data_IF_256703432657
#
_entry.id   IF_256703432657
#
_cell.length_a   1.000
_cell.length_b   1.000
_cell.length_c   1.000
_cell.angle_alpha   90.00
_cell.angle_beta   90.00
_cell.angle_gamma   90.00
#
_symmetry.space_group_name_H-M   'P 1'
#
loop_
_entity.id
_entity.type
_entity.pdbx_description
1 polymer ?
#
# COMPACT_ATOMS: atom_id res chain seq x y z
N UNK A 1 -37.53 -6.88 38.60
CA UNK A 1 -36.81 -5.58 37.69
C UNK A 1 -35.61 -6.35 37.05
N UNK A 2 -35.26 -8.04 37.10
CA UNK A 2 -34.20 -8.45 36.15
C UNK A 2 -34.66 -8.76 35.70
N UNK A 3 -36.16 -9.51 35.18
CA UNK A 3 -37.28 -9.97 34.48
C UNK A 3 -37.49 -8.91 33.23
N UNK A 4 -37.24 -7.77 33.06
CA UNK A 4 -38.03 -7.25 32.66
C UNK A 4 -36.83 -6.56 31.54
N UNK A 5 -35.62 -6.44 32.48
CA UNK A 5 -34.45 -6.00 31.51
C UNK A 5 -33.74 -6.90 30.74
N UNK A 6 -33.72 -8.44 30.92
CA UNK A 6 -33.90 -9.66 30.18
C UNK A 6 -34.59 -10.08 28.86
N UNK A 7 -35.91 -9.89 29.03
CA UNK A 7 -36.79 -9.65 28.41
C UNK A 7 -36.78 -8.11 26.92
N UNK A 8 -35.47 -7.53 27.73
CA UNK A 8 -35.90 -6.31 26.79
C UNK A 8 -34.67 -6.88 25.99
N UNK A 9 -33.63 -7.54 26.27
CA UNK A 9 -32.19 -7.49 25.84
C UNK A 9 -32.86 -8.72 24.74
N UNK A 10 -33.62 -9.89 24.92
CA UNK A 10 -34.36 -11.11 24.10
C UNK A 10 -35.15 -10.53 23.16
N UNK A 11 -36.14 -9.22 23.43
CA UNK A 11 -36.99 -8.80 22.74
C UNK A 11 -36.41 -7.63 21.41
N UNK A 12 -35.30 -7.06 21.23
CA UNK A 12 -34.26 -6.34 20.51
C UNK A 12 -33.04 -6.54 20.54
N UNK A 13 -32.84 -7.84 21.16
CA UNK A 13 -31.19 -8.18 20.85
C UNK A 13 -30.08 -7.04 21.88
N UNK A 14 -29.19 -8.12 22.68
CA UNK A 14 -28.11 -7.54 23.18
C UNK A 14 -27.57 -6.36 22.36
N UNK A 15 -28.19 -4.90 22.64
CA UNK A 15 -27.14 -3.65 21.95
C UNK A 15 -25.50 -3.78 21.99
N UNK A 16 -25.24 -3.97 20.94
CA UNK A 16 -23.85 -3.69 21.02
C UNK A 16 -23.45 -2.56 21.95
N UNK A 17 -22.31 -3.12 23.31
CA UNK A 17 -21.67 -1.77 24.15
C UNK A 17 -20.42 -1.16 23.35
N UNK A 18 -20.60 0.16 23.63
CA UNK A 18 -19.09 1.02 23.12
C UNK A 18 -17.70 0.19 23.01
N UNK A 19 -17.99 -0.77 24.20
CA UNK A 19 -16.69 -1.63 24.46
C UNK A 19 -16.26 -2.62 23.26
N UNK A 20 -18.03 -3.37 23.20
CA UNK A 20 -17.79 -4.26 22.20
C UNK A 20 -17.08 -3.64 20.66
N UNK A 21 -17.92 -2.71 20.10
CA UNK A 21 -17.41 -1.50 19.14
C UNK A 21 -16.30 -1.55 18.93
N UNK A 22 -15.49 -1.22 20.02
CA UNK A 22 -14.36 -0.66 19.72
C UNK A 22 -13.41 -1.53 20.27
N UNK A 23 -13.53 -2.48 20.74
CA UNK A 23 -12.94 -4.25 20.36
C UNK A 23 -12.82 -4.11 18.88
N UNK A 24 -14.18 -4.33 17.95
CA UNK A 24 -14.04 -4.57 16.94
C UNK A 24 -13.24 -3.40 15.99
N UNK A 25 -12.97 -2.26 16.48
CA UNK A 25 -12.25 -1.70 15.59
C UNK A 25 -11.06 -1.84 15.72
N UNK A 26 -10.37 -2.45 17.19
CA UNK A 26 -9.02 -2.29 17.46
C UNK A 26 -8.53 -4.16 16.81
N UNK A 27 -9.70 -4.54 16.58
CA UNK A 27 -9.39 -6.00 15.79
C UNK A 27 -9.43 -6.47 14.36
N UNK A 28 -10.12 -5.30 13.89
CA UNK A 28 -10.05 -4.84 12.76
C UNK A 28 -8.72 -4.54 11.58
N UNK A 29 -8.35 -6.28 11.04
CA UNK A 29 -7.07 -5.87 10.42
C UNK A 29 -7.18 -6.16 8.39
N UNK A 30 -6.25 -5.78 8.04
CA UNK A 30 -6.68 -5.85 6.28
C UNK A 30 -6.54 -6.90 6.04
N UNK A 31 -7.66 -7.62 5.09
CA UNK A 31 -7.59 -9.19 4.68
C UNK A 31 -6.78 -9.45 3.84
N UNK A 32 -6.57 -10.42 3.85
CA UNK A 32 -5.69 -11.06 2.37
C UNK A 32 -6.08 -10.54 1.27
N UNK A 33 -5.72 -10.04 0.28
CA UNK A 33 -5.72 -9.55 -0.83
C UNK A 33 -6.59 -8.36 -1.06
N UNK A 34 -7.73 -7.90 -0.27
CA UNK A 34 -7.60 -6.39 0.46
C UNK A 34 -7.31 -5.19 0.12
N UNK A 35 -7.56 -4.58 -1.07
CA UNK A 35 -7.11 -2.98 -1.03
C UNK A 35 -6.70 -2.33 0.27
N UNK A 36 -5.68 -1.22 0.38
CA UNK A 36 -5.58 -0.79 1.58
C UNK A 36 -6.62 0.03 1.90
N UNK A 37 -6.98 0.76 0.37
CA UNK A 37 -8.10 2.00 1.08
C UNK A 37 -9.50 1.27 1.23
N UNK A 38 -9.83 -0.12 0.74
CA UNK A 38 -10.89 -0.92 1.16
C UNK A 38 -10.97 -0.82 2.74
N UNK A 39 -9.57 -1.52 3.07
CA UNK A 39 -9.51 -1.39 4.58
C UNK A 39 -10.13 -0.44 5.49
N UNK A 40 -9.29 0.70 4.67
CA UNK A 40 -9.05 1.95 5.44
C UNK A 40 -10.93 2.55 6.07
N UNK A 41 -11.42 2.54 4.51
CA UNK A 41 -12.50 2.50 4.61
C UNK A 41 -13.89 1.89 5.24
N UNK A 42 -13.54 0.44 5.82
CA UNK A 42 -14.25 -0.68 6.49
C UNK A 42 -14.25 -0.06 8.14
N UNK A 43 -12.34 0.22 8.27
CA UNK A 43 -12.00 0.46 9.50
C UNK A 43 -12.64 2.38 9.57
N UNK A 44 -12.73 3.15 9.03
CA UNK A 44 -13.68 4.48 9.30
C UNK A 44 -15.12 3.87 9.91
N UNK A 45 -15.93 2.95 8.82
CA UNK A 45 -17.04 2.64 9.14
C UNK A 45 -17.21 2.12 11.23
N UNK A 46 -16.34 1.18 11.35
CA UNK A 46 -15.98 0.61 12.54
C UNK A 46 -16.23 1.90 13.95
N UNK A 47 -14.82 2.99 13.28
CA UNK A 47 -14.29 3.71 14.49
C UNK A 47 -15.71 5.13 14.32
N UNK A 48 -16.58 5.52 12.86
CA UNK A 48 -17.60 6.31 13.79
C UNK A 48 -19.03 5.69 14.55
N UNK A 49 -18.74 4.45 14.66
CA UNK A 49 -19.99 3.35 15.12
C UNK A 49 -19.19 3.58 16.59
N UNK A 50 -17.57 3.78 17.08
CA UNK A 50 -17.52 3.44 18.41
C UNK A 50 -17.48 4.98 18.36
N UNK A 51 -17.21 5.85 17.98
CA UNK A 51 -17.30 7.31 18.12
C UNK A 51 -18.60 7.79 18.80
N UNK A 52 -19.81 7.25 17.38
CA UNK A 52 -21.10 7.51 18.04
C UNK A 52 -21.80 6.76 19.17
N UNK A 53 -21.22 5.48 20.02
CA UNK A 53 -21.54 5.09 21.06
C UNK A 53 -20.44 5.77 22.39
N UNK A 54 -19.81 6.67 21.82
CA UNK A 54 -18.86 7.67 22.88
C UNK A 54 -17.26 6.38 23.45
N UNK A 55 -17.16 5.93 22.34
CA UNK A 55 -16.34 4.88 22.35
C UNK A 55 -14.56 5.85 22.81
N UNK A 56 -15.07 6.84 21.50
CA UNK A 56 -13.83 7.74 20.86
C UNK A 56 -14.11 9.21 20.78
N UNK A 57 -13.49 9.80 21.63
CA UNK A 57 -14.04 11.63 21.61
C UNK A 57 -13.55 12.24 20.25
N UNK A 58 -14.33 12.87 19.46
CA UNK A 58 -14.07 13.40 18.16
C UNK A 58 -12.08 13.88 17.92
N UNK A 59 -11.70 14.41 18.75
CA UNK A 59 -10.82 15.23 18.83
C UNK A 59 -9.61 14.18 18.59
N UNK A 60 -10.10 12.42 18.69
CA UNK A 60 -8.75 12.10 19.10
C UNK A 60 -9.04 10.31 17.79
N UNK A 61 -10.37 11.31 16.75
CA UNK A 61 -10.48 10.55 15.40
C UNK A 61 -9.46 10.00 14.76
N UNK A 62 -8.69 11.34 14.10
CA UNK A 62 -8.05 11.00 13.16
C UNK A 62 -6.76 10.18 14.02
N UNK A 63 -6.30 10.34 15.21
CA UNK A 63 -4.84 9.54 15.81
C UNK A 63 -5.17 8.52 15.98
N UNK A 64 -6.74 8.05 16.15
CA UNK A 64 -6.98 6.52 16.57
C UNK A 64 -6.84 5.83 15.25
N UNK A 65 -7.45 6.44 14.41
CA UNK A 65 -7.76 6.08 12.69
C UNK A 65 -6.02 5.73 12.31
N UNK A 66 -5.09 6.58 12.53
CA UNK A 66 -3.61 6.52 11.55
C UNK A 66 -3.27 5.06 12.67
N UNK A 67 -3.07 5.32 14.09
CA UNK A 67 -2.88 4.22 14.95
C UNK A 67 -3.61 2.87 14.93
N UNK A 68 -4.40 2.83 14.49
CA UNK A 68 -5.39 1.26 13.71
C UNK A 68 -4.65 0.94 12.62
N UNK A 69 -4.67 1.75 11.28
CA UNK A 69 -4.27 1.93 10.26
C UNK A 69 -2.70 0.91 10.34
N UNK A 70 -1.74 1.84 10.72
CA UNK A 70 -0.42 1.23 10.96
C UNK A 70 -0.07 -0.03 11.88
N UNK A 71 -0.95 -0.51 12.68
CA UNK A 71 -1.61 -1.66 13.38
C UNK A 71 -1.68 -2.92 12.26
N UNK A 72 -2.69 -2.70 11.86
CA UNK A 72 -3.84 -3.33 10.99
C UNK A 72 -3.34 -3.80 9.50
N UNK A 73 -2.56 -2.80 8.96
CA UNK A 73 -1.85 -3.61 7.39
C UNK A 73 -1.00 -3.94 7.37
N UNK A 74 -0.35 -4.86 6.83
CA UNK A 74 1.22 -5.32 6.90
C UNK A 74 2.21 -5.17 6.83
N UNK A 75 3.28 -5.09 8.11
CA UNK A 75 4.45 -4.39 8.26
C UNK A 75 5.16 -3.78 6.94
N UNK A 76 5.30 -4.63 5.67
CA UNK A 76 6.00 -4.24 4.57
C UNK A 76 5.35 -3.97 3.49
N UNK A 77 4.17 -3.25 3.93
CA UNK A 77 3.10 -2.75 3.08
C UNK A 77 3.83 -1.18 1.98
N UNK A 78 3.87 -1.51 0.57
CA UNK A 78 4.63 -0.64 0.07
C UNK A 78 4.01 0.90 0.20
N UNK A 79 2.25 0.65 0.64
CA UNK A 79 1.50 2.03 1.15
C UNK A 79 2.15 2.60 2.02
N UNK A 80 2.32 1.91 3.41
CA UNK A 80 2.96 2.73 4.55
C UNK A 80 4.31 2.81 4.13
N UNK A 81 4.63 2.65 3.91
CA UNK A 81 6.65 3.30 3.73
C UNK A 81 6.33 4.91 2.58
N UNK A 82 5.90 4.16 1.45
CA UNK A 82 5.74 5.76 0.98
C UNK A 82 5.26 6.88 1.38
N UNK A 83 4.14 6.37 2.01
CA UNK A 83 2.75 7.60 2.19
C UNK A 83 3.74 8.16 3.99
N UNK A 84 4.44 6.97 4.27
CA UNK A 84 5.41 7.70 5.67
C UNK A 84 4.13 7.51 7.19
N UNK A 85 3.01 6.96 7.25
CA UNK A 85 2.04 6.63 8.05
C UNK A 85 3.02 6.43 9.34
N UNK A 86 3.83 5.94 9.25
CA UNK A 86 4.36 5.71 11.21
C UNK A 86 4.66 6.90 11.50
N UNK A 87 5.22 7.74 10.76
CA UNK A 87 6.05 8.87 10.75
C UNK A 87 4.91 10.47 11.80
N UNK A 88 3.79 9.80 10.62
CA UNK A 88 2.81 10.98 10.98
C UNK A 88 1.59 10.64 12.20
N UNK A 89 2.07 10.31 12.95
CA UNK A 89 0.93 9.12 14.00
C UNK A 89 0.76 10.98 15.04
N UNK A 90 1.90 11.64 15.33
CA UNK A 90 2.03 12.87 15.96
C UNK A 90 1.06 13.37 15.83
N UNK A 91 1.23 13.63 14.24
CA UNK A 91 0.15 14.37 13.62
C UNK A 91 -0.44 14.09 12.53
N UNK A 92 -1.44 13.60 12.98
CA UNK A 92 -2.40 12.43 12.01
C UNK A 92 -3.12 13.19 11.17
N UNK A 93 -3.38 13.23 9.71
CA UNK A 93 -3.83 13.81 8.53
C UNK A 93 -5.74 13.32 8.60
N UNK A 94 -6.51 14.21 8.20
CA UNK A 94 -7.76 14.12 8.61
C UNK A 94 -8.40 12.42 7.48
N UNK A 95 -9.71 12.03 7.20
CA UNK A 95 -9.74 10.75 6.92
C UNK A 95 -9.74 11.41 5.22
N UNK A 96 -10.52 12.51 4.93
CA UNK A 96 -10.66 12.49 3.61
C UNK A 96 -8.84 12.39 2.98
N UNK A 97 -7.87 13.51 3.47
CA UNK A 97 -6.44 13.61 2.81
C UNK A 97 -6.17 12.08 2.53
N UNK A 98 -5.98 11.27 3.76
CA UNK A 98 -5.65 9.48 4.07
C UNK A 98 -6.19 8.91 3.21
N UNK A 99 -7.57 8.89 2.82
CA UNK A 99 -8.02 7.84 1.78
C UNK A 99 -8.08 8.48 0.57
N UNK A 100 -7.70 9.40 -0.05
CA UNK A 100 -6.99 10.10 -1.53
C UNK A 100 -5.34 9.74 -1.56
N UNK A 101 -4.81 10.17 -0.92
CA UNK A 101 -3.44 9.95 -0.91
C UNK A 101 -3.40 8.24 -0.54
N UNK A 102 -4.03 7.18 -0.10
CA UNK A 102 -3.51 6.10 -0.29
C UNK A 102 -4.67 5.35 -1.64
N UNK A 103 -5.32 6.10 -2.38
CA UNK A 103 -5.93 5.68 -3.42
C UNK A 103 -4.92 5.88 -4.73
N UNK A 104 -4.01 7.24 -4.60
CA UNK A 104 -3.34 7.65 -5.77
C UNK A 104 -1.83 7.15 -5.47
N UNK A 105 -1.66 6.27 -3.89
CA UNK A 105 -0.45 5.45 -4.25
C UNK A 105 -0.90 4.22 -4.95
N UNK A 106 -2.20 3.66 -4.52
CA UNK A 106 -2.90 1.95 -5.22
C UNK A 106 -2.51 2.13 -6.50
N UNK A 107 -2.86 3.44 -7.21
CA UNK A 107 -3.43 3.39 -8.56
C UNK A 107 -1.80 3.72 -9.61
N UNK A 108 -0.52 4.32 -8.45
CA UNK A 108 0.57 4.65 -9.09
C UNK A 108 1.03 3.16 -9.01
N UNK A 109 1.39 1.80 -8.15
CA UNK A 109 1.79 0.90 -7.85
C UNK A 109 1.08 0.02 -8.99
N UNK A 110 -0.47 0.03 -9.04
CA UNK A 110 -0.78 -0.57 -10.04
C UNK A 110 -0.55 -0.08 -11.63
N UNK A 111 -0.28 0.96 -11.86
CA UNK A 111 0.26 1.52 -13.15
C UNK A 111 2.03 0.71 -13.47
N UNK A 112 2.60 0.95 -12.20
CA UNK A 112 4.23 0.13 -12.31
C UNK A 112 4.08 -1.47 -12.39
N UNK A 113 3.36 -2.47 -11.95
CA UNK A 113 3.25 -3.69 -11.92
C UNK A 113 2.42 -4.23 -13.76
N UNK A 114 1.97 -3.27 -14.55
CA UNK A 114 1.17 -3.02 -15.68
C UNK A 114 2.60 -3.13 -16.82
N UNK A 115 3.19 -2.10 -16.68
CA UNK A 115 4.28 -1.59 -17.39
C UNK A 115 5.75 -3.00 -17.06
N UNK A 116 5.54 -3.26 -16.24
CA UNK A 116 6.40 -4.87 -16.01
C UNK A 116 6.13 -6.24 -17.04
N UNK A 117 4.92 -6.19 -16.18
CA UNK A 117 4.32 -7.44 -17.28
C UNK A 117 4.55 -7.02 -18.28
N UNK A 118 4.49 -6.19 -18.74
CA UNK A 118 4.64 -5.87 -20.61
C UNK A 118 5.42 -6.10 -21.22
N UNK A 119 6.69 -5.64 -20.09
CA UNK A 119 7.93 -6.01 -20.84
C UNK A 119 8.27 -7.14 -20.80
N UNK A 120 7.75 -7.92 -19.78
CA UNK A 120 8.30 -9.44 -19.58
C UNK A 120 7.45 -10.57 -20.44
N UNK A 121 6.41 -9.71 -21.07
CA UNK A 121 5.22 -10.34 -21.83
C UNK A 121 5.69 -10.26 -23.92
N UNK A 122 6.53 -8.80 -23.56
CA UNK A 122 7.40 -8.44 -25.00
C UNK A 122 8.53 -9.25 -25.45
N UNK A 123 9.28 -9.97 -24.25
CA UNK A 123 10.49 -10.33 -24.19
C UNK A 123 10.52 -12.24 -24.58
N UNK A 124 9.00 -12.48 -24.73
CA UNK A 124 9.38 -13.98 -25.14
C UNK A 124 9.78 -14.53 -26.23
N UNK A 125 11.30 -14.12 -26.38
CA UNK A 125 12.24 -15.04 -27.06
C UNK A 125 13.35 -14.32 -27.04
N UNK A 126 14.41 -14.48 -25.79
CA UNK A 126 15.92 -13.99 -25.59
C UNK A 126 16.35 -15.05 -24.94
N UNK A 127 17.44 -15.90 -25.93
CA UNK A 127 18.63 -16.75 -25.17
C UNK A 127 19.25 -16.08 -24.18
N UNK A 128 19.56 -16.50 -23.64
CA UNK A 128 20.68 -15.61 -22.38
C UNK A 128 22.26 -15.46 -22.96
N UNK A 129 21.62 -14.12 -22.94
CA UNK A 129 23.39 -13.46 -23.77
C UNK A 129 23.82 -12.77 -22.26
N UNK A 130 25.11 -13.63 -21.62
CA UNK A 130 25.72 -13.00 -20.95
C UNK A 130 26.48 -12.18 -20.45
N UNK A 131 26.91 -10.91 -20.10
CA UNK A 131 27.87 -10.10 -20.27
C UNK A 131 29.02 -10.17 -20.81
N UNK A 132 29.81 -11.44 -20.98
CA UNK A 132 30.99 -11.71 -21.81
C UNK A 132 30.90 -11.88 -23.26
N UNK A 133 29.50 -11.50 -23.73
CA UNK A 133 29.68 -12.05 -24.97
C UNK A 133 29.45 -10.94 -25.66
N UNK A 134 29.01 -9.51 -25.07
CA UNK A 134 29.40 -8.47 -25.38
C UNK A 134 30.31 -7.63 -25.73
N UNK A 135 31.18 -8.20 -24.99
CA UNK A 135 32.66 -7.58 -25.13
C UNK A 135 33.53 -8.84 -26.56
N UNK A 136 33.07 -9.85 -27.04
CA UNK A 136 34.01 -10.29 -27.89
C UNK A 136 33.52 -9.96 -29.64
N UNK A 137 32.27 -9.57 -29.99
CA UNK A 137 31.28 -8.86 -30.72
C UNK A 137 31.81 -8.12 -31.12
N UNK A 138 32.59 -7.18 -30.84
CA UNK A 138 32.91 -5.75 -31.19
C UNK A 138 34.47 -5.39 -31.87
N UNK A 139 34.89 -6.61 -32.15
CA UNK A 139 36.35 -6.08 -32.54
C UNK A 139 36.86 -6.67 -33.91
N UNK A 140 35.61 -6.88 -35.09
CA UNK A 140 35.56 -7.09 -36.20
C UNK A 140 35.12 -6.47 -37.76
N UNK A 141 34.71 -5.02 -36.63
CA UNK A 141 33.72 -4.20 -38.01
C UNK A 141 34.39 -2.64 -37.72
N UNK A 142 36.07 -2.63 -38.20
CA UNK A 142 36.38 -1.09 -38.00
C UNK A 142 37.17 -1.56 -39.52
N UNK A 143 36.55 -1.71 -40.70
CA UNK A 143 37.36 -1.47 -42.17
C UNK A 143 37.38 -0.12 -42.68
N UNK A 144 38.11 0.13 -43.66
CA UNK A 144 37.98 1.19 -44.40
C UNK A 144 39.38 2.32 -44.28
N UNK A 145 40.34 1.96 -45.30
CA UNK A 145 40.82 3.20 -45.94
C UNK A 145 41.28 4.59 -45.71
N UNK A 146 42.01 5.04 -45.44
CA UNK A 146 42.73 5.93 -46.20
C UNK A 146 44.01 6.26 -45.07
N UNK A 147 45.29 6.31 -45.55
CA UNK A 147 46.03 7.56 -45.29
C UNK A 147 47.72 6.91 -45.96
N UNK A 148 47.92 7.34 -47.19
CA UNK A 148 49.08 7.36 -48.06
C UNK A 148 50.19 8.17 -47.55
N UNK A 149 51.35 7.83 -47.61
CA UNK A 149 52.72 8.32 -47.65
C UNK A 149 53.62 8.54 -46.14
N UNK A 150 54.27 7.55 -45.33
CA UNK A 150 55.53 8.23 -44.78
C UNK A 150 56.14 6.48 -44.69
N UNK A 151 57.56 6.32 -45.63
CA UNK A 151 58.42 5.84 -45.26
C UNK A 151 59.19 5.19 -46.27
N UNK A 152 59.60 6.92 -46.99
CA UNK A 152 60.94 6.52 -47.28
C UNK A 152 61.77 7.78 -46.78
N UNK A 153 62.20 8.01 -45.87
CA UNK A 153 63.69 8.01 -45.56
C UNK A 153 64.59 7.42 -44.32
N UNK A 154 65.52 7.17 -44.67
CA UNK A 154 66.35 6.35 -43.28
C UNK A 154 67.25 5.12 -43.05
#
# INVERSE_FOLDING_TARGET
MRDCLEALDHAFGRTEGSEDVYCKFLNARQQKGEKVSAYVQRLEKLLQRAFLRGAVAVEQMDQTRLGQIVRGIQYQSPILLHLRLRERQDNPPSYSSLIKEVREEEERQAAGEVWEVQQHQATGTTSVWTPKALMEAQLQDIDIHDTLLAKREG
#
